data_IF_204498769286
#
_entry.id   IF_204498769286
#
_cell.length_a   1.000
_cell.length_b   1.000
_cell.length_c   1.000
_cell.angle_alpha   90.00
_cell.angle_beta   90.00
_cell.angle_gamma   90.00
#
_symmetry.space_group_name_H-M   'P 1'
#
loop_
_entity.id
_entity.type
_entity.pdbx_description
1 polymer ?
#
# COMPACT_ATOMS: atom_id res chain seq x y z
N UNK A 1 16.16 -9.98 20.50
CA UNK A 1 15.00 -9.85 19.47
C UNK A 1 15.34 -8.37 18.33
N UNK A 2 15.33 -8.43 16.94
CA UNK A 2 15.57 -6.98 16.13
C UNK A 2 14.73 -6.34 16.53
N UNK A 3 14.56 -5.05 16.59
CA UNK A 3 13.68 -3.71 17.24
C UNK A 3 13.06 -3.45 15.80
N UNK A 4 13.18 -3.83 14.52
CA UNK A 4 12.49 -3.67 13.39
C UNK A 4 11.43 -4.35 13.26
N UNK A 5 11.47 -6.20 13.94
CA UNK A 5 10.29 -7.18 14.01
C UNK A 5 9.27 -6.75 15.06
N UNK A 6 9.85 -6.36 15.83
CA UNK A 6 8.73 -5.56 16.91
C UNK A 6 8.07 -4.60 16.37
N UNK A 7 8.64 -3.65 15.66
CA UNK A 7 7.85 -2.59 15.24
C UNK A 7 6.89 -3.21 14.11
N UNK A 8 7.31 -3.95 12.73
CA UNK A 8 6.04 -4.86 12.26
C UNK A 8 5.18 -5.62 13.07
N UNK A 9 5.58 -5.97 14.31
CA UNK A 9 4.52 -6.95 14.83
C UNK A 9 3.56 -5.69 15.69
N UNK A 10 3.89 -4.63 16.45
CA UNK A 10 3.18 -3.64 16.74
C UNK A 10 2.00 -2.97 15.35
N UNK A 11 2.88 -2.42 14.13
CA UNK A 11 1.96 -2.07 13.19
C UNK A 11 0.69 -3.03 12.54
N UNK A 12 1.18 -4.69 12.26
CA UNK A 12 0.11 -5.30 12.02
C UNK A 12 -0.71 -6.02 12.68
N UNK A 13 -0.17 -5.70 14.33
CA UNK A 13 -1.23 -6.77 15.52
C UNK A 13 -2.20 -5.54 15.65
N UNK A 14 -2.10 -4.59 15.14
CA UNK A 14 -3.78 -3.36 15.48
C UNK A 14 -4.49 -3.79 14.87
N UNK A 15 -5.34 -4.34 16.13
CA UNK A 15 -7.01 -4.34 15.18
C UNK A 15 -7.42 -3.04 14.22
N UNK A 16 -6.71 -2.06 14.11
CA UNK A 16 -7.14 -0.30 13.66
C UNK A 16 -6.29 -0.80 12.75
N UNK A 17 -5.51 -1.17 12.32
CA UNK A 17 -4.22 -0.87 10.98
C UNK A 17 -4.95 -1.83 9.55
N UNK A 18 -5.58 -0.77 8.23
CA UNK A 18 -5.87 -1.55 7.39
C UNK A 18 -4.20 -1.36 6.11
N UNK A 19 -3.59 -2.30 5.55
CA UNK A 19 -2.32 -1.74 4.93
C UNK A 19 -2.83 -2.66 3.44
N UNK A 20 -2.83 -1.59 2.36
CA UNK A 20 -3.04 -1.43 0.47
C UNK A 20 -1.92 -1.40 0.14
N UNK A 21 -1.79 -1.94 -0.85
CA UNK A 21 -0.37 -1.30 -1.57
C UNK A 21 -0.89 -2.37 -3.12
N UNK A 22 -0.11 -1.30 -3.83
CA UNK A 22 0.02 -1.50 -5.28
C UNK A 22 1.20 -1.75 -5.86
N UNK A 23 1.16 -3.10 -6.72
CA UNK A 23 2.45 -3.14 -7.06
C UNK A 23 2.41 -2.98 -8.37
N UNK A 24 3.29 -2.43 -9.48
CA UNK A 24 3.42 -2.23 -11.15
C UNK A 24 4.35 -2.53 -10.99
N UNK A 25 4.36 -4.00 -12.86
CA UNK A 25 5.82 -4.23 -13.16
C UNK A 25 5.65 -3.51 -14.62
N UNK A 26 6.53 -2.72 -14.57
CA UNK A 26 6.00 -1.55 -15.76
C UNK A 26 6.97 -2.43 -16.93
N UNK A 27 7.47 -3.72 -16.77
CA UNK A 27 7.45 -4.30 -18.29
C UNK A 27 6.22 -5.10 -18.46
N UNK A 28 5.59 -4.90 -18.34
CA UNK A 28 4.06 -5.40 -18.57
C UNK A 28 2.79 -4.20 -18.70
N UNK A 29 2.98 -3.40 -17.72
CA UNK A 29 2.06 -2.48 -17.78
C UNK A 29 2.65 -1.57 -17.07
N UNK A 30 3.33 -0.03 -17.83
CA UNK A 30 3.94 1.03 -17.27
C UNK A 30 2.84 2.46 -16.96
N UNK A 31 2.55 2.58 -15.89
CA UNK A 31 1.63 3.83 -15.51
C UNK A 31 2.62 5.00 -16.20
N UNK A 32 3.13 5.11 -16.04
CA UNK A 32 4.09 6.44 -16.89
C UNK A 32 3.47 6.62 -18.60
N UNK A 33 3.95 5.47 -18.91
CA UNK A 33 3.45 5.36 -19.96
C UNK A 33 2.05 5.63 -20.74
N UNK A 34 1.03 4.92 -19.30
CA UNK A 34 -0.57 4.89 -19.90
C UNK A 34 -0.62 6.53 -19.68
N UNK A 35 -0.01 7.38 -18.47
CA UNK A 35 -0.33 8.35 -18.18
C UNK A 35 0.47 9.55 -18.25
N UNK A 36 0.95 9.55 -18.98
CA UNK A 36 2.21 10.71 -19.57
C UNK A 36 3.40 11.10 -18.63
N UNK A 37 3.12 11.19 -17.50
CA UNK A 37 4.42 11.69 -16.57
C UNK A 37 4.54 10.75 -15.22
N UNK A 38 5.47 10.83 -14.86
CA UNK A 38 5.87 10.44 -13.75
C UNK A 38 4.59 10.81 -12.35
N UNK A 39 4.35 12.05 -12.36
CA UNK A 39 3.34 12.71 -11.45
C UNK A 39 2.02 12.44 -11.58
N UNK A 40 1.79 12.31 -12.55
CA UNK A 40 0.32 11.95 -13.13
C UNK A 40 0.04 10.18 -13.40
N UNK A 41 0.98 9.35 -12.75
CA UNK A 41 0.71 8.42 -12.86
C UNK A 41 0.66 7.98 -11.28
N UNK A 42 1.85 8.50 -10.22
CA UNK A 42 2.13 8.74 -9.41
C UNK A 42 -0.04 8.77 -9.20
N UNK A 43 -0.34 10.08 -9.38
CA UNK A 43 -1.60 10.70 -8.97
C UNK A 43 -2.80 9.65 -8.63
N UNK A 44 -3.08 8.72 -10.30
CA UNK A 44 -3.92 7.67 -10.92
C UNK A 44 -3.65 6.55 -10.05
N UNK A 45 -2.12 6.25 -9.46
CA UNK A 45 -1.98 4.85 -8.72
C UNK A 45 -2.69 5.67 -7.13
N UNK A 46 -2.12 6.68 -6.65
CA UNK A 46 -2.60 7.12 -5.34
C UNK A 46 -4.32 7.05 -5.30
N UNK A 47 -4.73 8.00 -6.43
CA UNK A 47 -6.37 7.30 -6.39
C UNK A 47 -6.61 6.00 -6.21
N UNK A 48 -6.61 5.15 -7.28
CA UNK A 48 -6.82 4.04 -7.05
C UNK A 48 -6.50 3.10 -5.81
N UNK A 49 -5.45 3.64 -4.96
CA UNK A 49 -5.29 3.18 -3.68
C UNK A 49 -6.00 3.20 -2.51
N UNK A 50 -6.41 4.86 -2.76
CA UNK A 50 -7.16 5.75 -1.89
C UNK A 50 -8.65 5.25 -1.95
N UNK A 51 -9.07 4.99 -3.14
CA UNK A 51 -10.58 4.31 -3.37
C UNK A 51 -10.67 3.45 -2.91
N UNK A 52 -9.95 1.80 -2.77
CA UNK A 52 -9.85 0.82 -2.09
C UNK A 52 -9.90 0.58 -1.07
N UNK A 53 -8.88 1.56 0.02
CA UNK A 53 -9.17 1.60 1.09
C UNK A 53 -10.52 2.08 1.75
N UNK A 54 -11.11 3.01 1.51
CA UNK A 54 -12.13 3.61 2.16
C UNK A 54 -13.23 3.36 1.94
N UNK A 55 -14.01 2.82 3.10
CA UNK A 55 -15.27 2.19 3.38
C UNK A 55 -16.46 3.41 3.50
N UNK A 56 -17.69 3.19 3.11
CA UNK A 56 -18.22 4.20 3.84
C UNK A 56 -18.70 3.53 5.13
N UNK A 57 -19.73 4.82 5.93
CA UNK A 57 -19.63 6.40 5.40
C UNK A 57 -18.10 7.12 6.06
N UNK A 58 -16.88 6.58 6.18
CA UNK A 58 -16.02 7.23 6.41
C UNK A 58 -15.40 8.24 5.72
N UNK A 59 -14.91 9.04 6.46
CA UNK A 59 -14.32 10.70 6.00
C UNK A 59 -12.40 10.43 6.58
N UNK A 60 -11.73 10.87 5.89
CA UNK A 60 -10.54 10.47 5.80
C UNK A 60 -9.79 11.62 5.57
N UNK A 61 -8.47 11.77 6.42
CA UNK A 61 -7.26 12.97 5.52
C UNK A 61 -6.03 11.87 5.20
N UNK A 62 -5.45 11.92 3.88
CA UNK A 62 -4.02 11.10 3.62
C UNK A 62 -3.35 11.89 3.87
N UNK A 63 -1.87 11.54 4.57
CA UNK A 63 -0.85 11.39 4.14
C UNK A 63 0.01 10.78 3.84
N UNK A 64 0.53 11.40 2.75
CA UNK A 64 1.48 11.20 1.49
C UNK A 64 2.74 11.78 1.84
N UNK A 65 4.15 10.39 1.57
CA UNK A 65 4.93 11.10 1.63
C UNK A 65 5.27 12.54 0.76
N UNK A 66 6.48 13.55 0.81
CA UNK A 66 7.03 14.42 0.01
C UNK A 66 7.57 13.67 -0.96
N UNK A 67 6.49 13.97 -2.14
CA UNK A 67 7.22 13.46 -3.97
C UNK A 67 7.19 15.32 -4.45
N UNK A 68 8.31 15.11 -5.33
CA UNK A 68 8.96 16.12 -6.03
C UNK A 68 7.68 16.04 -7.11
N UNK A 69 7.27 17.80 -7.26
CA UNK A 69 6.21 17.52 -8.50
C UNK A 69 6.70 19.68 -8.52
N UNK A 70 6.43 19.42 -10.15
CA UNK A 70 6.25 21.04 -10.81
C UNK A 70 5.75 21.86 -9.98
N UNK A 71 5.61 22.97 -10.28
CA UNK A 71 4.95 23.51 -9.53
C UNK A 71 3.52 23.90 -9.53
N UNK A 72 3.07 23.81 -10.96
CA UNK A 72 1.58 24.06 -11.63
C UNK A 72 0.81 22.32 -11.47
N UNK A 73 1.55 21.58 -10.57
CA UNK A 73 0.93 20.50 -10.31
C UNK A 73 0.57 19.93 -8.23
N UNK A 74 -0.56 20.00 -9.00
CA UNK A 74 -1.80 20.29 -7.58
C UNK A 74 -1.74 19.09 -6.62
N UNK A 75 -1.22 18.29 -6.62
CA UNK A 75 -1.29 16.55 -6.42
C UNK A 75 -2.45 16.69 -5.11
N UNK A 76 -1.84 17.28 -4.45
CA UNK A 76 -3.27 16.98 -2.99
C UNK A 76 -4.56 17.84 -3.60
N UNK A 77 -4.87 18.95 -3.93
CA UNK A 77 -5.86 19.42 -4.78
C UNK A 77 -6.96 18.11 -5.74
N UNK A 78 -5.93 17.51 -6.66
CA UNK A 78 -6.21 16.68 -7.56
C UNK A 78 -6.73 15.14 -7.10
N UNK A 79 -5.74 14.68 -6.07
CA UNK A 79 -6.53 13.63 -5.41
C UNK A 79 -7.44 13.45 -4.61
N UNK A 80 -7.85 14.60 -3.58
CA UNK A 80 -8.65 14.83 -2.97
C UNK A 80 -10.00 14.81 -4.18
N UNK A 81 -9.97 15.82 -4.92
CA UNK A 81 -11.00 15.91 -5.94
C UNK A 81 -11.81 14.82 -6.97
N UNK A 82 -10.77 13.88 -7.41
CA UNK A 82 -10.73 12.75 -8.16
C UNK A 82 -10.93 11.86 -7.27
N UNK A 83 -10.71 11.45 -5.99
CA UNK A 83 -11.43 10.42 -4.57
C UNK A 83 -12.84 10.68 -4.86
N UNK A 84 -13.12 12.04 -4.49
CA UNK A 84 -14.90 12.41 -3.77
C UNK A 84 -15.38 12.01 -5.25
N UNK A 85 -14.87 12.38 -6.34
CA UNK A 85 -16.00 12.42 -7.85
C UNK A 85 -16.02 11.24 -8.09
N UNK A 86 -14.76 10.26 -7.51
CA UNK A 86 -15.21 8.74 -7.63
C UNK A 86 -15.84 8.15 -7.54
N UNK A 87 -16.24 8.70 -5.82
CA UNK A 87 -16.60 7.70 -4.50
C UNK A 87 -18.48 8.52 -4.74
N UNK A 88 -18.59 9.42 -4.91
CA UNK A 88 -19.98 10.47 -5.45
C UNK A 88 -20.03 10.43 -4.08
N UNK A 89 -18.62 10.94 -3.36
CA UNK A 89 -19.61 11.52 -1.76
C UNK A 89 -18.15 12.76 -1.25
N UNK A 90 -18.09 12.86 -0.38
CA UNK A 90 -17.26 13.16 0.66
C UNK A 90 -16.69 11.98 0.98
N UNK A 91 -15.48 11.45 1.00
CA UNK A 91 -14.64 10.80 1.37
C UNK A 91 -13.21 10.99 1.95
N UNK A 92 -12.79 12.08 1.40
CA UNK A 92 -11.13 12.36 2.04
C UNK A 92 -11.90 14.16 1.85
N UNK A 93 -11.37 14.33 3.16
CA UNK A 93 -11.25 15.63 3.56
C UNK A 93 -9.90 16.56 3.44
N UNK A 94 -8.98 15.80 3.70
CA UNK A 94 -7.82 16.48 3.59
C UNK A 94 -6.55 15.50 2.63
N UNK A 95 -5.59 16.38 2.36
CA UNK A 95 -4.33 15.30 1.85
C UNK A 95 -3.65 16.81 2.54
N UNK A 96 -1.95 16.10 2.76
CA UNK A 96 -1.08 16.59 3.15
C UNK A 96 0.24 15.94 2.69
N UNK A 97 1.12 16.11 2.44
CA UNK A 97 2.76 15.96 1.92
C UNK A 97 3.34 16.00 3.41
N UNK A 98 4.28 15.28 3.66
CA UNK A 98 5.12 15.26 5.01
C UNK A 98 6.38 14.77 4.49
N UNK A 99 7.51 15.34 4.95
CA UNK A 99 8.49 14.30 5.04
C UNK A 99 8.54 13.41 5.93
N UNK A 100 8.99 11.87 4.88
CA UNK A 100 8.17 10.78 5.96
C UNK A 100 9.14 10.39 7.10
N UNK A 101 10.32 11.03 7.21
CA UNK A 101 11.18 11.18 8.74
C UNK A 101 10.75 11.63 9.94
N UNK A 102 9.22 12.60 9.43
CA UNK A 102 8.58 13.42 10.92
C UNK A 102 7.08 12.62 11.19
N UNK A 103 7.35 11.45 10.18
CA UNK A 103 6.10 10.46 10.27
C UNK A 103 6.18 8.95 10.47
N UNK A 104 5.96 8.50 11.48
CA UNK A 104 6.13 7.19 11.84
C UNK A 104 5.05 6.50 11.20
N UNK A 105 3.99 6.62 10.81
CA UNK A 105 3.23 5.85 9.80
C UNK A 105 3.72 6.08 8.58
N UNK A 106 4.01 6.94 8.38
CA UNK A 106 4.52 6.58 6.56
C UNK A 106 6.31 5.84 6.73
N UNK A 107 7.14 6.09 8.07
CA UNK A 107 7.82 4.81 8.04
C UNK A 107 7.60 3.46 7.99
N UNK A 108 6.37 2.99 8.68
CA UNK A 108 5.50 1.77 8.36
C UNK A 108 4.98 1.59 7.13
N UNK A 109 4.06 2.50 6.86
CA UNK A 109 3.83 2.35 5.08
C UNK A 109 5.18 2.10 4.21
N UNK A 110 6.44 2.52 4.29
CA UNK A 110 7.68 2.39 3.46
C UNK A 110 8.63 1.06 3.98
N UNK A 111 8.10 0.56 5.06
CA UNK A 111 8.58 -0.84 6.05
C UNK A 111 7.87 -1.78 5.05
N UNK A 112 6.59 -1.46 5.30
CA UNK A 112 5.89 -2.71 4.67
C UNK A 112 5.41 -2.79 3.22
N UNK A 113 5.89 -1.75 2.62
CA UNK A 113 5.49 -2.15 0.91
C UNK A 113 6.82 -2.51 0.59
N UNK A 114 8.23 -2.02 1.22
CA UNK A 114 9.59 -2.67 0.80
C UNK A 114 10.06 -3.89 1.18
N UNK A 115 9.37 -4.29 1.79
CA UNK A 115 9.09 -5.78 2.36
C UNK A 115 8.02 -6.65 1.14
N UNK A 116 7.22 -5.87 0.80
CA UNK A 116 6.10 -6.64 -0.02
C UNK A 116 7.71 -6.82 -2.04
N UNK A 117 7.89 -5.24 -1.78
CA UNK A 117 8.73 -5.11 -3.32
C UNK A 117 9.69 -6.12 -3.86
N UNK A 118 10.36 -6.30 -1.79
CA UNK A 118 11.43 -7.40 -1.81
C UNK A 118 11.62 -8.83 -2.72
N UNK A 119 9.93 -9.22 -2.52
CA UNK A 119 9.72 -10.83 -3.23
C UNK A 119 9.70 -10.27 -4.73
N UNK A 120 9.20 -9.52 -4.76
CA UNK A 120 9.12 -9.07 -6.26
C UNK A 120 10.59 -8.69 -6.96
N UNK A 121 11.24 -8.27 -6.40
CA UNK A 121 13.07 -7.67 -6.63
C UNK A 121 13.45 -9.65 -6.72
N UNK A 122 13.25 -9.90 -5.27
CA UNK A 122 14.13 -11.80 -5.58
C UNK A 122 13.52 -12.70 -6.60
N UNK A 123 12.30 -12.69 -7.15
CA UNK A 123 11.84 -13.77 -8.37
C UNK A 123 12.65 -12.92 -9.43
N UNK A 124 12.59 -11.75 -9.60
CA UNK A 124 13.71 -10.63 -10.46
C UNK A 124 14.94 -11.25 -10.98
N UNK A 125 15.27 -11.98 -9.65
CA UNK A 125 17.43 -12.04 -9.69
C UNK A 125 17.73 -10.67 -9.56
N UNK A 126 17.30 -9.90 -8.86
CA UNK A 126 17.56 -8.28 -8.38
C UNK A 126 17.85 -8.17 -6.61
N UNK A 127 17.69 -9.46 -5.88
CA UNK A 127 18.02 -9.38 -4.65
C UNK A 127 17.84 -11.07 -3.84
N UNK A 128 18.88 -10.99 -2.73
CA UNK A 128 18.93 -12.27 -2.41
C UNK A 128 17.38 -13.04 -1.22
N UNK A 129 17.39 -13.96 -1.49
CA UNK A 129 16.87 -14.82 -0.31
C UNK A 129 17.14 -14.90 1.28
N UNK A 130 18.63 -14.51 1.26
CA UNK A 130 19.33 -14.48 2.35
C UNK A 130 19.68 -13.65 3.40
N UNK A 131 19.00 -12.21 2.51
CA UNK A 131 19.44 -11.13 3.13
C UNK A 131 18.59 -10.87 4.30
N UNK A 132 18.99 -9.97 5.27
CA UNK A 132 18.41 -9.63 6.47
C UNK A 132 16.77 -9.35 5.99
N UNK A 133 16.91 -8.16 4.62
CA UNK A 133 15.58 -7.69 4.58
C UNK A 133 15.01 -9.01 3.71
N UNK A 134 15.01 -9.68 3.74
CA UNK A 134 14.47 -10.61 2.86
C UNK A 134 13.69 -11.99 4.44
N UNK A 135 14.57 -11.87 5.31
CA UNK A 135 13.90 -12.29 6.97
C UNK A 135 12.69 -11.68 7.22
N UNK A 136 12.92 -9.83 7.14
CA UNK A 136 11.76 -9.08 7.41
C UNK A 136 10.20 -9.09 6.43
N UNK A 137 10.83 -9.37 5.15
CA UNK A 137 9.73 -9.80 3.92
C UNK A 137 9.24 -11.23 4.18
N UNK A 138 9.64 -12.23 4.64
CA UNK A 138 8.79 -13.50 5.02
C UNK A 138 8.14 -13.37 6.12
N UNK A 139 8.71 -12.38 7.03
CA UNK A 139 8.03 -11.94 8.60
C UNK A 139 6.43 -10.93 8.08
N UNK A 140 6.53 -10.35 7.60
CA UNK A 140 5.73 -9.44 7.41
C UNK A 140 4.71 -10.47 6.34
N UNK A 141 4.75 -11.26 5.35
CA UNK A 141 4.26 -11.89 4.49
C UNK A 141 3.31 -12.94 5.46
N UNK A 142 3.87 -13.53 6.40
CA UNK A 142 3.38 -14.13 7.64
C UNK A 142 2.36 -13.61 8.18
N UNK A 143 2.57 -12.59 9.01
CA UNK A 143 1.69 -11.67 9.67
C UNK A 143 0.13 -11.60 8.69
N UNK A 144 0.36 -11.15 7.27
CA UNK A 144 -0.50 -11.16 6.61
C UNK A 144 -1.41 -12.83 6.08
N UNK A 145 -0.68 -13.50 6.33
CA UNK A 145 -1.45 -14.81 6.13
C UNK A 145 -1.06 -15.35 4.72
N UNK A 146 -0.36 -14.48 3.69
CA UNK A 146 -0.25 -14.47 2.57
C UNK A 146 1.01 -15.66 2.05
N UNK A 147 1.09 -16.86 1.46
CA UNK A 147 1.88 -17.88 0.95
C UNK A 147 2.71 -16.89 -0.17
N UNK A 148 2.32 -15.53 -0.41
CA UNK A 148 3.07 -15.13 -1.71
C UNK A 148 2.51 -14.17 -2.56
N UNK A 149 2.95 -12.91 -2.35
CA UNK A 149 2.27 -11.85 -3.42
C UNK A 149 2.41 -11.82 -4.66
N UNK A 150 3.48 -12.21 -5.08
CA UNK A 150 3.56 -12.40 -6.81
C UNK A 150 2.71 -12.36 -7.41
N UNK A 151 1.65 -12.85 -7.36
CA UNK A 151 0.07 -12.87 -8.37
C UNK A 151 -0.58 -11.75 -7.76
N UNK A 152 -0.95 -11.28 -6.26
CA UNK A 152 -1.53 -10.05 -5.80
C UNK A 152 -1.96 -11.12 -4.61
N UNK A 153 -2.56 -10.67 -3.37
CA UNK A 153 -3.38 -11.39 -2.70
C UNK A 153 -4.31 -10.32 -1.85
N UNK A 154 -5.31 -10.30 -1.63
CA UNK A 154 -6.36 -9.73 -0.32
C UNK A 154 -7.28 -10.58 0.63
N UNK A 155 -7.32 -9.65 1.63
CA UNK A 155 -8.59 -9.80 2.50
C UNK A 155 -9.42 -8.62 2.59
N UNK A 156 -10.19 -8.62 3.67
CA UNK A 156 -11.15 -7.00 4.00
C UNK A 156 -10.56 -6.26 4.65
N UNK A 157 -9.17 -6.48 5.07
CA UNK A 157 -8.57 -5.51 5.64
C UNK A 157 -6.93 -5.26 5.08
N UNK A 158 -6.97 -5.90 4.62
CA UNK A 158 -5.19 -6.21 3.69
C UNK A 158 -5.58 -6.28 2.05
N UNK A 159 -4.70 -5.76 1.43
CA UNK A 159 -4.62 -6.18 -0.11
C UNK A 159 -2.87 -6.22 -0.62
N UNK A 160 -2.20 -7.05 -1.37
CA UNK A 160 -1.57 -6.11 -1.90
C UNK A 160 -2.29 -6.75 -3.59
N UNK A 161 -2.28 -5.54 -4.44
CA UNK A 161 -2.84 -5.23 -5.95
C UNK A 161 -1.50 -5.17 -6.94
N UNK A 162 -1.68 -6.35 -7.98
CA UNK A 162 -0.94 -6.00 -9.22
C UNK A 162 -1.85 -5.28 -10.04
N UNK A 163 -0.88 -3.91 -10.57
CA UNK A 163 -1.40 -2.90 -11.41
C UNK A 163 -1.58 -3.64 -12.67
N UNK A 164 -2.62 -3.61 -13.26
CA UNK A 164 -2.93 -4.36 -14.87
C UNK A 164 -3.33 -5.68 -15.07
N UNK A 165 -3.40 -6.66 -13.41
CA UNK A 165 -3.61 -7.66 -13.56
C UNK A 165 -5.51 -7.88 -12.99
N UNK A 166 -6.30 -8.89 -13.18
CA UNK A 166 -7.64 -8.66 -12.32
C UNK A 166 -7.48 -9.12 -10.72
N UNK A 167 -8.24 -8.36 -10.48
CA UNK A 167 -8.15 -8.83 -8.76
C UNK A 167 -7.92 -10.25 -8.01
N UNK A 168 -6.91 -10.49 -7.78
CA UNK A 168 -7.51 -11.57 -6.81
C UNK A 168 -8.41 -12.41 -5.80
N UNK A 169 -8.84 -13.40 -6.25
CA UNK A 169 -9.83 -13.82 -5.19
C UNK A 169 -9.54 -13.10 -3.32
N UNK A 170 -10.65 -12.71 -2.75
CA UNK A 170 -10.73 -12.16 -1.34
C UNK A 170 -10.02 -13.66 -0.46
N UNK A 171 -9.51 -14.07 0.19
CA UNK A 171 -9.64 -14.45 1.55
C UNK A 171 -9.52 -13.85 2.54
N UNK A 172 -10.54 -15.84 3.68
CA UNK A 172 -10.41 -14.55 4.83
C UNK A 172 -9.69 -14.27 5.59
N UNK A 173 -10.64 -12.97 6.84
CA UNK A 173 -8.99 -13.07 7.69
C UNK A 173 -8.67 -13.51 8.48
N UNK A 174 -7.57 -13.41 8.94
CA UNK A 174 -7.05 -14.53 10.22
C UNK A 174 -7.32 -14.26 11.55
N UNK A 175 -7.84 -13.05 12.04
CA UNK A 175 -8.56 -12.13 12.92
C UNK A 175 -10.29 -13.37 13.43
N UNK A 176 -10.60 -14.06 12.19
CA UNK A 176 -12.31 -14.55 12.39
C UNK A 176 -12.31 -15.86 13.40
N UNK A 177 -10.69 -16.03 13.96
CA UNK A 177 -10.83 -17.04 15.31
C UNK A 177 -10.38 -17.33 16.28
N UNK A 178 -11.25 -16.36 17.48
CA UNK A 178 -11.59 -16.13 18.43
C UNK A 178 -12.21 -15.29 18.66
N UNK A 179 -13.87 -16.01 18.86
CA UNK A 179 -14.62 -15.35 19.89
C UNK A 179 -16.12 -16.13 19.78
N UNK A 180 -15.86 -17.30 20.33
CA UNK A 180 -16.46 -18.25 20.88
C UNK A 180 -16.72 -19.38 21.98
N UNK A 181 -17.31 -18.92 22.85
CA UNK A 181 -17.41 -19.74 24.28
C UNK A 181 -16.29 -19.26 25.09
#
# INVERSE_FOLDING_TARGET
MSSYLEVVDTAMTATTSNYFCFVADRQKADPVQRFGSHWEAYTKLAEQLVVATVKPPELITVLADNYSTPDEVLFEQALRANVNRRLRRLAVVSVCRLDSRSADGLQIADLLTSAIALEFRINAGLAKATSPKATLAAHVRQHLGAGSCLGGWRTTEHSVAIYGAEPTERQPSLTSTSTSA
#
